data_IF_976733787671
#
_entry.id   IF_976733787671
#
_cell.length_a   1.000
_cell.length_b   1.000
_cell.length_c   1.000
_cell.angle_alpha   90.00
_cell.angle_beta   90.00
_cell.angle_gamma   90.00
#
_symmetry.space_group_name_H-M   'P 1'
#
loop_
_entity.id
_entity.type
_entity.pdbx_description
1 polymer ?
#
# COMPACT_ATOMS: atom_id res chain seq x y z
N UNK A 1 35.92 24.97 18.53
CA UNK A 1 36.66 25.81 18.18
C UNK A 1 37.13 26.69 17.12
N UNK A 2 36.77 25.44 15.32
CA UNK A 2 36.95 25.79 14.34
C UNK A 2 35.33 26.01 13.72
N UNK A 3 34.35 26.32 14.16
CA UNK A 3 32.79 26.58 13.89
C UNK A 3 32.80 27.83 14.38
N UNK A 4 33.12 28.48 15.63
CA UNK A 4 33.56 29.43 16.25
C UNK A 4 34.31 30.49 15.36
N UNK A 5 35.11 29.90 14.94
CA UNK A 5 36.23 31.05 13.83
C UNK A 5 35.62 30.75 12.46
N UNK A 6 34.94 30.03 11.68
CA UNK A 6 34.28 29.95 10.78
C UNK A 6 33.25 31.11 10.86
N UNK A 7 32.40 31.01 12.23
CA UNK A 7 31.06 32.36 12.05
C UNK A 7 32.11 33.75 12.18
N UNK A 8 32.88 33.65 12.60
CA UNK A 8 33.78 35.11 12.89
C UNK A 8 34.36 35.89 11.68
N UNK A 9 34.87 34.84 10.89
CA UNK A 9 35.65 35.26 9.69
C UNK A 9 35.48 33.95 8.65
N UNK A 10 34.22 34.07 7.61
CA UNK A 10 34.35 33.08 6.38
C UNK A 10 35.37 33.88 5.64
N UNK A 11 36.65 33.22 5.82
CA UNK A 11 37.40 33.28 4.80
C UNK A 11 37.78 31.45 4.44
N UNK A 12 38.43 31.63 3.24
CA UNK A 12 39.03 30.36 2.51
C UNK A 12 39.68 29.01 3.59
N UNK A 13 40.76 29.56 4.02
CA UNK A 13 41.38 28.87 4.77
C UNK A 13 40.36 28.54 6.41
N UNK A 14 39.05 29.64 7.32
CA UNK A 14 38.64 28.97 8.23
C UNK A 14 37.29 27.72 7.46
N UNK A 15 37.04 27.93 6.36
CA UNK A 15 36.06 27.31 5.52
C UNK A 15 36.90 25.71 5.50
N UNK A 16 38.03 25.68 4.94
CA UNK A 16 39.18 24.32 4.83
C UNK A 16 39.30 23.43 5.97
N UNK A 17 39.27 24.27 7.15
CA UNK A 17 39.58 23.91 8.17
C UNK A 17 39.00 23.11 9.22
N UNK A 18 37.45 23.78 9.28
CA UNK A 18 36.05 23.46 9.09
C UNK A 18 35.78 21.80 8.47
N UNK A 19 36.17 21.69 7.54
CA UNK A 19 35.65 20.59 6.42
C UNK A 19 37.08 20.01 6.93
N UNK A 20 38.38 19.97 7.34
CA UNK A 20 39.03 18.69 7.61
C UNK A 20 38.46 18.34 8.85
N UNK A 21 38.21 19.19 9.87
CA UNK A 21 37.96 18.69 11.10
C UNK A 21 36.55 17.79 11.06
N UNK A 22 35.59 18.21 10.07
CA UNK A 22 33.96 17.51 9.94
C UNK A 22 34.43 15.92 9.26
N UNK A 23 34.98 16.00 8.63
CA UNK A 23 36.14 14.58 7.94
C UNK A 23 36.54 14.18 8.97
N UNK A 24 37.39 14.37 9.67
CA UNK A 24 38.20 13.57 10.76
C UNK A 24 36.97 13.26 11.85
N UNK A 25 36.02 13.97 12.31
CA UNK A 25 34.77 13.78 13.30
C UNK A 25 33.84 12.68 12.79
N UNK A 26 33.37 12.67 11.22
CA UNK A 26 33.01 12.12 10.06
C UNK A 26 33.50 10.25 10.22
N UNK A 27 35.12 10.80 10.21
CA UNK A 27 35.56 9.20 10.19
C UNK A 27 35.77 8.72 11.87
N UNK A 28 35.73 9.23 12.74
CA UNK A 28 36.06 9.05 14.44
C UNK A 28 34.29 7.90 14.83
N UNK A 29 33.49 8.83 14.25
CA UNK A 29 31.85 8.28 14.14
C UNK A 29 31.60 6.96 13.56
N UNK A 30 32.09 7.12 12.34
CA UNK A 30 32.35 5.05 11.41
C UNK A 30 32.77 4.59 12.57
N UNK A 31 33.72 5.07 12.46
CA UNK A 31 34.96 4.06 13.68
C UNK A 31 34.04 3.77 14.89
N UNK A 32 33.75 4.62 15.68
CA UNK A 32 32.87 3.87 16.81
C UNK A 32 31.42 3.47 16.47
N UNK A 33 31.02 3.43 15.41
CA UNK A 33 29.97 2.84 15.10
C UNK A 33 30.15 1.28 14.65
N UNK A 34 31.38 1.32 14.28
CA UNK A 34 31.55 -0.08 13.71
C UNK A 34 31.74 -0.84 14.77
N UNK A 35 33.13 -0.42 15.54
CA UNK A 35 33.06 -1.16 16.87
C UNK A 35 31.95 -1.47 17.54
N UNK A 36 31.19 -0.26 17.60
CA UNK A 36 29.94 -0.72 18.64
C UNK A 36 29.14 -1.35 17.88
N UNK A 37 28.99 -1.62 16.52
CA UNK A 37 27.84 -3.05 15.89
C UNK A 37 29.05 -4.17 16.19
N UNK A 38 30.34 -4.45 15.92
CA UNK A 38 30.83 -5.50 16.28
C UNK A 38 31.09 -6.49 17.69
N UNK A 39 31.02 -5.46 18.97
CA UNK A 39 31.25 -5.23 19.99
C UNK A 39 29.42 -5.87 20.37
N UNK A 40 28.40 -5.56 20.31
CA UNK A 40 27.19 -6.18 19.45
C UNK A 40 27.13 -7.57 19.39
N UNK A 41 27.80 -7.61 17.78
CA UNK A 41 27.73 -8.71 17.25
C UNK A 41 28.08 -10.04 18.10
N UNK A 42 29.24 -10.30 18.97
CA UNK A 42 30.02 -10.69 19.82
C UNK A 42 28.81 -10.77 20.80
N UNK A 43 28.42 -9.92 21.64
CA UNK A 43 27.17 -9.74 22.29
C UNK A 43 26.08 -11.11 22.05
N UNK A 44 25.75 -10.68 21.10
CA UNK A 44 25.18 -11.91 20.51
C UNK A 44 25.67 -13.18 20.16
N UNK A 45 26.52 -13.44 19.99
CA UNK A 45 27.00 -14.97 19.61
C UNK A 45 27.06 -15.31 20.93
N UNK A 46 27.63 -14.71 22.08
CA UNK A 46 27.63 -15.32 23.42
C UNK A 46 26.22 -15.29 24.30
N UNK A 47 25.51 -15.25 23.65
CA UNK A 47 23.81 -15.00 24.30
C UNK A 47 23.02 -16.80 23.90
N UNK A 48 22.32 -17.25 24.92
CA UNK A 48 21.22 -18.52 24.35
C UNK A 48 20.24 -17.55 23.64
N UNK A 49 19.83 -18.82 22.91
CA UNK A 49 18.43 -18.86 21.64
C UNK A 49 17.87 -18.01 21.81
N UNK A 50 17.02 -18.36 22.93
CA UNK A 50 15.82 -17.19 23.87
C UNK A 50 15.93 -15.69 23.98
N UNK A 51 17.01 -15.79 24.64
CA UNK A 51 17.67 -14.43 25.01
C UNK A 51 18.36 -13.50 23.59
N UNK A 52 18.55 -13.88 22.79
CA UNK A 52 19.00 -13.96 21.15
C UNK A 52 17.80 -13.07 20.38
N UNK A 53 16.43 -14.03 20.54
CA UNK A 53 15.44 -13.66 19.83
C UNK A 53 14.55 -12.68 20.56
N UNK A 54 14.46 -12.24 21.93
CA UNK A 54 14.13 -11.10 22.48
C UNK A 54 14.88 -9.63 22.17
N UNK A 55 15.90 -9.73 22.10
CA UNK A 55 17.02 -8.76 21.45
C UNK A 55 16.83 -7.62 20.08
N UNK A 56 16.62 -9.25 19.16
CA UNK A 56 16.10 -9.17 17.80
C UNK A 56 14.91 -8.23 18.15
N UNK A 57 13.83 -9.46 18.37
CA UNK A 57 12.46 -8.48 18.28
C UNK A 57 12.26 -7.38 18.89
N UNK A 58 13.10 -6.44 19.89
CA UNK A 58 13.07 -4.74 19.94
C UNK A 58 13.53 -4.91 19.42
N UNK A 59 14.49 -4.71 18.11
CA UNK A 59 15.34 -3.79 17.15
C UNK A 59 14.64 -3.76 16.19
N UNK A 60 13.30 -4.71 15.88
CA UNK A 60 12.62 -4.68 14.93
C UNK A 60 11.42 -3.62 15.02
N UNK A 61 11.61 -3.45 15.95
CA UNK A 61 10.46 -1.94 16.94
C UNK A 61 9.25 -2.92 16.40
N UNK A 62 8.24 -2.41 17.79
CA UNK A 62 6.28 -3.03 17.18
C UNK A 62 6.51 -2.87 15.93
N UNK A 63 6.11 -4.48 15.50
CA UNK A 63 5.90 -4.68 14.65
C UNK A 63 4.04 -3.96 14.37
N UNK A 64 3.92 -3.36 13.88
CA UNK A 64 2.51 -2.11 13.37
C UNK A 64 1.60 -3.58 13.17
N UNK A 65 0.67 -3.64 13.93
CA UNK A 65 -0.25 -4.62 13.97
C UNK A 65 -0.75 -3.95 12.88
N UNK A 66 -1.10 -5.07 11.82
CA UNK A 66 -1.22 -5.33 10.64
C UNK A 66 -3.09 -5.01 11.02
N UNK A 67 -3.01 -3.77 10.94
CA UNK A 67 -4.71 -3.42 10.77
C UNK A 67 -5.27 -4.09 10.15
N UNK A 68 -6.22 -5.40 9.95
CA UNK A 68 -7.02 -6.06 9.04
C UNK A 68 -8.05 -4.83 9.09
N UNK A 69 -7.88 -4.13 7.92
CA UNK A 69 -8.85 -3.49 7.26
C UNK A 69 -10.20 -4.24 7.43
N UNK A 70 -11.44 -3.80 7.78
CA UNK A 70 -12.77 -4.50 7.72
C UNK A 70 -12.91 -4.47 5.96
N UNK A 71 -12.84 -5.83 5.65
CA UNK A 71 -13.00 -6.29 4.22
C UNK A 71 -14.43 -5.44 3.13
N UNK A 72 -15.89 -5.50 4.24
CA UNK A 72 -17.09 -5.04 3.71
C UNK A 72 -16.45 -3.17 3.82
N UNK A 73 -15.53 -2.39 4.76
CA UNK A 73 -15.26 -0.90 4.35
C UNK A 73 -14.55 -1.05 3.70
N UNK A 74 -13.72 -1.39 2.72
CA UNK A 74 -12.48 -1.17 1.62
C UNK A 74 -13.58 -1.61 0.89
N UNK A 75 -14.55 -2.51 0.56
CA UNK A 75 -15.30 -2.76 -0.90
C UNK A 75 -16.61 -1.54 -0.68
N UNK A 76 -16.96 -1.32 0.18
CA UNK A 76 -17.70 -0.12 0.49
C UNK A 76 -16.82 1.20 -0.26
N UNK A 77 -15.64 1.46 0.43
CA UNK A 77 -14.69 2.31 -0.04
C UNK A 77 -14.54 2.62 -1.66
N UNK A 78 -14.07 1.39 -2.06
CA UNK A 78 -14.05 1.26 -3.42
C UNK A 78 -15.12 1.22 -4.43
N UNK A 79 -16.17 0.78 -3.88
CA UNK A 79 -17.54 1.38 -4.69
C UNK A 79 -17.48 2.03 -4.61
N UNK A 80 -17.59 3.22 -3.65
CA UNK A 80 -17.80 4.93 -4.03
C UNK A 80 -16.89 5.52 -4.73
N UNK A 81 -15.94 5.11 -4.59
CA UNK A 81 -14.85 5.59 -5.27
C UNK A 81 -14.82 5.48 -7.15
N UNK A 82 -15.49 4.15 -7.52
CA UNK A 82 -16.10 3.53 -8.71
C UNK A 82 -17.42 4.87 -9.28
N UNK A 83 -18.29 4.66 -8.20
CA UNK A 83 -19.15 5.50 -8.62
C UNK A 83 -19.47 7.02 -8.51
N UNK A 84 -18.18 7.51 -8.03
CA UNK A 84 -17.84 9.30 -8.32
C UNK A 84 -17.22 9.06 -9.31
N UNK A 85 -16.25 8.36 -9.72
CA UNK A 85 -15.18 8.39 -10.97
C UNK A 85 -16.18 7.87 -12.28
N UNK A 86 -17.14 7.30 -11.68
CA UNK A 86 -17.96 6.89 -13.28
C UNK A 86 -19.23 8.09 -13.44
N UNK A 87 -19.14 8.81 -12.44
CA UNK A 87 -20.71 9.55 -12.16
C UNK A 87 -20.50 10.65 -13.49
N UNK A 88 -21.54 10.91 -14.22
CA UNK A 88 -21.71 11.30 -15.71
C UNK A 88 -20.92 13.22 -15.48
N UNK A 89 -21.10 13.65 -14.22
CA UNK A 89 -20.52 15.50 -14.28
C UNK A 89 -19.06 14.88 -13.87
N UNK A 90 -18.35 13.67 -13.83
CA UNK A 90 -16.76 13.67 -13.93
C UNK A 90 -16.00 13.47 -14.76
N UNK A 91 -17.17 12.95 -15.90
CA UNK A 91 -16.74 12.70 -17.45
C UNK A 91 -16.78 14.15 -18.24
N UNK A 92 -15.63 13.71 -18.90
CA UNK A 92 -15.29 14.95 -20.31
C UNK A 92 -16.32 16.00 -20.63
N UNK A 93 -16.46 16.69 -21.39
CA UNK A 93 -17.39 17.50 -21.66
C UNK A 93 -18.21 16.90 -23.01
N UNK A 94 -17.27 16.30 -24.08
CA UNK A 94 -17.20 15.37 -25.07
C UNK A 94 -17.85 14.19 -25.17
N UNK A 95 -17.78 13.53 -24.06
CA UNK A 95 -18.10 12.01 -23.28
C UNK A 95 -19.58 13.01 -23.35
N UNK A 96 -19.55 13.51 -22.63
CA UNK A 96 -21.08 13.77 -22.11
C UNK A 96 -22.29 14.37 -22.98
N UNK A 97 -21.94 15.15 -23.68
CA UNK A 97 -22.33 15.21 -24.67
C UNK A 97 -22.89 13.74 -25.60
N UNK A 98 -22.06 13.11 -26.67
CA UNK A 98 -22.06 11.80 -27.29
C UNK A 98 -22.61 10.86 -26.32
N UNK A 99 -23.06 10.87 -25.13
CA UNK A 99 -23.85 10.05 -24.06
C UNK A 99 -24.69 10.61 -24.23
N UNK A 100 -25.36 11.46 -24.44
CA UNK A 100 -26.87 12.29 -24.46
C UNK A 100 -27.18 12.24 -25.96
N UNK A 101 -26.71 12.28 -26.55
CA UNK A 101 -27.07 11.97 -28.08
C UNK A 101 -27.35 10.70 -28.53
N UNK A 102 -26.59 9.68 -27.59
CA UNK A 102 -27.09 8.20 -27.97
C UNK A 102 -28.19 8.06 -26.55
N UNK A 103 -28.82 9.00 -25.57
CA UNK A 103 -29.59 8.28 -25.09
C UNK A 103 -30.87 7.50 -25.26
N UNK A 104 -31.93 8.41 -26.51
CA UNK A 104 -32.84 7.96 -27.21
C UNK A 104 -32.73 6.59 -27.64
N UNK A 105 -31.58 6.48 -28.34
CA UNK A 105 -31.05 4.85 -28.91
C UNK A 105 -31.02 3.95 -27.94
N UNK A 106 -30.32 4.09 -26.69
CA UNK A 106 -29.82 2.92 -25.66
C UNK A 106 -31.32 2.88 -25.35
N UNK A 107 -31.82 3.95 -24.85
CA UNK A 107 -33.75 3.98 -24.24
C UNK A 107 -34.44 2.94 -24.98
N UNK A 108 -34.50 2.82 -26.22
CA UNK A 108 -35.20 2.47 -27.22
C UNK A 108 -34.63 0.92 -27.11
N UNK A 109 -33.37 1.05 -27.72
CA UNK A 109 -32.75 -0.74 -27.72
C UNK A 109 -33.09 -1.82 -26.32
N UNK A 110 -33.38 -0.88 -25.18
CA UNK A 110 -33.37 -1.37 -23.88
C UNK A 110 -34.91 -2.26 -23.63
N UNK A 111 -35.64 -0.68 -24.28
CA UNK A 111 -37.28 -1.38 -24.40
C UNK A 111 -37.62 -2.32 -25.36
N UNK A 112 -36.81 -2.79 -25.99
CA UNK A 112 -37.24 -3.75 -27.23
C UNK A 112 -36.36 -4.72 -26.96
N UNK A 113 -35.46 -4.58 -26.07
CA UNK A 113 -35.14 -5.63 -25.48
C UNK A 113 -35.51 -6.43 -24.15
N UNK A 114 -35.95 -5.73 -23.42
CA UNK A 114 -37.17 -6.21 -22.32
C UNK A 114 -38.55 -6.52 -22.96
N UNK A 115 -38.48 -6.32 -24.31
CA UNK A 115 -39.91 -7.23 -24.93
C UNK A 115 -39.94 -8.35 -25.15
N UNK A 116 -38.24 -8.74 -25.79
CA UNK A 116 -38.46 -9.60 -26.31
C UNK A 116 -37.80 -11.27 -25.05
N UNK A 117 -39.23 -11.50 -25.11
CA UNK A 117 -39.03 -13.07 -24.64
C UNK A 117 -38.10 -14.08 -24.51
N UNK A 118 -36.81 -13.83 -23.36
CA UNK A 118 -35.85 -14.80 -23.28
C UNK A 118 -36.19 -15.74 -22.97
N UNK A 119 -35.87 -17.31 -23.53
CA UNK A 119 -35.78 -18.69 -22.90
C UNK A 119 -34.73 -18.97 -21.64
N UNK A 120 -34.32 -17.86 -21.29
CA UNK A 120 -33.27 -18.27 -20.03
C UNK A 120 -34.17 -17.71 -19.00
N UNK A 121 -35.22 -16.73 -19.22
CA UNK A 121 -36.29 -15.94 -18.12
C UNK A 121 -37.57 -16.91 -17.82
N UNK A 122 -37.11 -18.37 -17.23
CA UNK A 122 -37.82 -18.93 -16.73
C UNK A 122 -37.50 -19.46 -15.62
N UNK A 123 -38.46 -19.45 -14.46
CA UNK A 123 -38.19 -20.01 -13.07
C UNK A 123 -37.19 -21.48 -13.25
N UNK A 124 -36.62 -21.55 -11.94
CA UNK A 124 -35.38 -22.61 -11.95
C UNK A 124 -36.49 -23.76 -12.07
N UNK A 125 -36.01 -25.08 -12.86
CA UNK A 125 -36.57 -26.58 -12.52
C UNK A 125 -36.24 -26.77 -11.16
N UNK A 126 -37.04 -27.92 -10.93
CA UNK A 126 -36.66 -28.47 -9.60
C UNK A 126 -35.14 -29.49 -9.81
N UNK A 127 -34.70 -29.66 -10.62
CA UNK A 127 -33.55 -29.94 -10.94
C UNK A 127 -32.44 -29.00 -11.12
N UNK A 128 -32.29 -27.77 -11.17
CA UNK A 128 -31.39 -27.02 -11.66
C UNK A 128 -31.48 -26.67 -10.01
N UNK A 129 -32.32 -26.27 -9.31
CA UNK A 129 -32.32 -26.41 -7.98
C UNK A 129 -31.68 -27.33 -6.65
N UNK A 130 -32.08 -28.69 -7.55
CA UNK A 130 -31.07 -29.77 -6.60
C UNK A 130 -29.68 -29.64 -7.44
N UNK A 131 -29.62 -29.70 -8.27
CA UNK A 131 -27.83 -29.76 -8.90
C UNK A 131 -27.23 -28.68 -7.92
N UNK A 132 -27.87 -26.75 -8.11
CA UNK A 132 -27.16 -26.39 -6.91
C UNK A 132 -26.73 -26.30 -5.65
N UNK A 133 -27.78 -27.72 -5.13
CA UNK A 133 -27.80 -27.29 -3.65
C UNK A 133 -26.77 -29.05 -3.40
N UNK A 134 -26.68 -29.82 -4.89
CA UNK A 134 -25.71 -30.87 -4.12
C UNK A 134 -24.08 -30.00 -4.06
N UNK A 135 -23.80 -30.50 -2.54
CA UNK A 135 -22.36 -29.92 -2.48
C UNK A 135 -21.24 -30.51 -3.26
N UNK A 136 -20.71 -29.72 -3.97
CA UNK A 136 -19.69 -30.07 -4.94
C UNK A 136 -18.47 -30.05 -3.29
N UNK A 137 -18.17 -31.46 -3.36
CA UNK A 137 -16.94 -31.69 -2.42
C UNK A 137 -15.92 -31.19 -2.86
N UNK A 138 -15.56 -29.98 -2.51
CA UNK A 138 -14.44 -29.27 -2.91
C UNK A 138 -13.26 -29.84 -2.37
N UNK A 139 -12.32 -30.70 -3.16
CA UNK A 139 -11.19 -31.35 -2.92
C UNK A 139 -10.01 -30.09 -3.33
N UNK A 140 -9.63 -29.16 -2.59
CA UNK A 140 -8.42 -28.85 -2.66
C UNK A 140 -7.58 -29.87 -3.05
N UNK A 141 -6.42 -29.61 -4.23
CA UNK A 141 -5.51 -30.02 -4.28
C UNK A 141 -4.02 -30.37 -3.33
#
# INVERSE_FOLDING_TARGET
>A
MATKAFKRLKTDESRQELRAIQKIAKCELHKLRTKAWDDWCEKLSTMKTNRLWSEISKLKGSTKQVTTRNPKKEADTLAKHFATHAASHTLPLRIQQELRDRHEERSSALQDAIQIESNTDRPFSMYELNNALKSVKITTP
#
